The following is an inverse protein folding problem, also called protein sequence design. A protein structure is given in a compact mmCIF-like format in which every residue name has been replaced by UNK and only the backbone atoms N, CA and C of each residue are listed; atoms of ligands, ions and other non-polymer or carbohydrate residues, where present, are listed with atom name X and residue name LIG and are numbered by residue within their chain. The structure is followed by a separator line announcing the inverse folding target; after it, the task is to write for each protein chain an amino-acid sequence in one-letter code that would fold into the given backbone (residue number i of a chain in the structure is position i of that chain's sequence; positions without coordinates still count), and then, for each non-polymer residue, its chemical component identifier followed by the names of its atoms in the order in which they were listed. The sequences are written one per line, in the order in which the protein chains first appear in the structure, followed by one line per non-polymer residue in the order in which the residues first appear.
data_IF_134658681873
#
_entry.id   IF_134658681873
#
_cell.length_a   1.000
_cell.length_b   1.000
_cell.length_c   1.000
_cell.angle_alpha   90.00
_cell.angle_beta   90.00
_cell.angle_gamma   90.00
#
_symmetry.space_group_name_H-M   'P 1'
#
loop_
_entity.id
_entity.type
_entity.pdbx_description
1 polymer ?
#
# COMPACT_ATOMS: atom_id res chain seq x y z
N UNK A 1 -4.48 -13.82 5.28
CA UNK A 1 -4.32 -13.40 3.86
C UNK A 1 -3.73 -11.58 4.19
N UNK A 2 -4.29 -10.89 4.70
CA UNK A 2 -3.85 -9.94 5.25
C UNK A 2 -2.04 -9.51 5.05
N UNK A 3 -2.10 -10.60 6.37
CA UNK A 3 -0.58 -10.45 6.98
C UNK A 3 0.39 -10.74 5.82
N UNK A 4 -0.11 -12.00 4.81
CA UNK A 4 0.88 -12.36 3.55
C UNK A 4 1.07 -10.87 2.88
N UNK A 5 0.00 -10.22 2.46
CA UNK A 5 0.50 -9.30 1.59
C UNK A 5 0.93 -8.26 2.38
N UNK A 6 0.85 -7.76 4.16
CA UNK A 6 1.83 -6.98 4.41
C UNK A 6 3.10 -7.15 4.70
N UNK A 7 3.18 -8.46 5.08
CA UNK A 7 4.85 -9.00 4.93
C UNK A 7 5.36 -8.52 3.04
N UNK A 8 5.13 -9.48 2.15
CA UNK A 8 5.55 -9.35 1.12
C UNK A 8 5.56 -7.18 0.95
N UNK A 9 5.01 -6.83 1.05
CA UNK A 9 4.80 -5.43 1.00
C UNK A 9 5.74 -4.69 1.47
N UNK A 10 5.93 -5.07 3.07
CA UNK A 10 7.23 -4.41 4.02
C UNK A 10 8.63 -4.70 2.92
N UNK A 11 8.60 -5.84 2.52
CA UNK A 11 9.79 -6.53 2.24
C UNK A 11 10.20 -5.82 1.19
N UNK A 12 9.01 -5.68 -0.04
CA UNK A 12 9.46 -4.27 -1.39
C UNK A 12 9.86 -3.60 -0.76
N UNK A 13 9.31 -2.43 0.23
CA UNK A 13 9.48 -0.99 0.61
C UNK A 13 11.34 -1.24 1.02
N UNK A 14 10.98 -1.87 1.79
CA UNK A 14 12.82 -2.27 2.56
C UNK A 14 14.02 -2.50 1.46
N UNK A 15 13.66 -3.30 0.54
CA UNK A 15 14.97 -3.74 -0.40
C UNK A 15 14.68 -2.72 -1.60
N UNK A 16 13.81 -1.86 -1.67
CA UNK A 16 13.88 -0.73 -2.24
C UNK A 16 14.19 0.56 -1.57
N UNK A 17 14.64 1.05 -0.33
CA UNK A 17 14.79 1.80 0.30
C UNK A 17 13.25 3.11 -0.08
N UNK A 18 12.14 2.42 0.07
CA UNK A 18 10.74 2.94 -0.22
C UNK A 18 10.81 3.56 0.88
N UNK A 19 10.27 5.29 1.24
CA UNK A 19 9.85 5.93 2.48
C UNK A 19 8.15 5.58 2.74
N UNK A 20 8.17 4.22 3.34
CA UNK A 20 6.49 3.98 3.52
C UNK A 20 6.38 2.89 4.69
N UNK A 21 5.26 3.18 5.44
CA UNK A 21 4.84 1.83 6.22
C UNK A 21 3.28 1.50 5.83
N UNK A 22 3.51 0.35 6.30
CA UNK A 22 2.45 -0.77 6.19
C UNK A 22 1.53 -0.89 7.40
N UNK A 23 0.38 -0.87 7.47
CA UNK A 23 -0.60 -0.82 8.89
C UNK A 23 -1.56 -1.92 8.28
N UNK A 24 -1.68 -2.72 9.32
CA UNK A 24 -2.98 -3.51 9.39
C UNK A 24 -3.47 -3.39 9.96
N UNK A 25 -5.07 -3.98 10.36
CA UNK A 25 -5.90 -4.17 11.04
C UNK A 25 -6.95 -5.21 10.89
N UNK A 26 -6.49 -6.71 11.57
CA UNK A 26 -7.72 -7.65 11.48
C UNK A 26 -7.25 -7.71 9.58
N UNK A 27 -8.39 -7.95 8.52
CA UNK A 27 -8.82 -7.70 7.04
C UNK A 27 -8.04 -6.54 6.84
N UNK A 28 -7.81 -5.49 7.38
CA UNK A 28 -7.99 -3.82 6.68
C UNK A 28 -6.21 -4.02 6.55
N UNK A 29 -5.47 -3.40 5.22
CA UNK A 29 -4.46 -2.95 5.15
C UNK A 29 -4.36 -1.62 4.53
N UNK A 30 -3.26 -0.65 5.09
CA UNK A 30 -2.85 0.42 4.59
C UNK A 30 -1.34 0.89 4.47
N UNK A 31 -0.56 0.95 3.48
CA UNK A 31 0.41 1.97 2.91
C UNK A 31 0.10 3.56 3.17
N UNK A 32 1.14 4.40 4.19
CA UNK A 32 1.67 4.90 4.62
C UNK A 32 2.66 5.52 4.38
N UNK A 33 3.08 6.36 3.12
CA UNK A 33 3.80 6.97 2.33
C UNK A 33 5.07 8.03 3.04
N UNK A 34 5.26 7.60 4.45
CA UNK A 34 6.22 8.37 4.88
C UNK A 34 6.88 7.26 6.13
N UNK A 35 8.49 7.50 5.96
CA UNK A 35 8.96 6.37 7.59
C UNK A 35 8.83 7.50 9.03
N UNK A 36 7.92 8.11 8.81
CA UNK A 36 7.56 8.94 10.40
C UNK A 36 6.61 7.79 11.29
N UNK A 37 6.65 7.58 12.21
CA UNK A 37 5.36 6.59 12.95
C UNK A 37 4.16 7.91 13.22
N UNK A 38 2.93 6.85 12.43
CA UNK A 38 2.38 7.75 12.57
C UNK A 38 0.99 7.12 13.54
N UNK A 39 0.86 8.60 14.68
CA UNK A 39 -0.21 7.96 15.54
C UNK A 39 -1.44 7.76 15.17
N UNK A 40 -2.42 8.68 14.20
CA UNK A 40 -3.88 8.89 14.21
C UNK A 40 -3.86 9.30 12.68
N UNK A 41 -4.79 10.11 12.16
CA UNK A 41 -5.45 10.23 10.52
C UNK A 41 -4.79 11.15 10.03
N UNK A 42 -4.48 12.53 11.10
CA UNK A 42 -4.30 13.92 10.87
C UNK A 42 -2.76 13.49 11.05
N UNK A 43 -2.28 13.04 11.65
CA UNK A 43 -0.51 12.79 11.12
C UNK A 43 -0.27 12.28 10.27
N UNK A 44 -0.77 11.19 9.61
CA UNK A 44 -1.08 10.66 7.78
C UNK A 44 -1.39 11.22 7.15
N UNK A 45 -2.54 11.98 7.41
CA UNK A 45 -2.51 13.10 5.85
C UNK A 45 -1.33 14.32 5.34
N UNK A 46 -1.24 14.53 6.95
CA UNK A 46 0.09 15.61 6.73
C UNK A 46 1.32 15.27 6.09
N UNK A 47 1.65 13.85 6.53
CA UNK A 47 2.47 13.14 6.02
C UNK A 47 2.35 12.79 4.42
N UNK A 48 1.40 12.32 4.15
CA UNK A 48 0.94 11.83 2.51
C UNK A 48 1.46 13.05 1.88
N UNK A 49 1.42 14.19 2.24
CA UNK A 49 1.02 15.51 1.34
C UNK A 49 2.19 15.77 0.66
N UNK A 50 3.24 15.56 1.18
CA UNK A 50 4.68 15.82 0.25
C UNK A 50 4.64 14.78 -0.87
N UNK A 51 4.03 14.11 -0.91
CA UNK A 51 4.10 12.89 -2.53
C UNK A 51 2.79 13.08 -2.79
N UNK A 52 2.37 13.58 -2.54
CA UNK A 52 0.79 14.16 -2.90
C UNK A 52 0.83 13.14 -4.94
N UNK A 53 1.41 13.89 -5.57
CA UNK A 53 1.63 13.41 -7.20
C UNK A 53 2.01 12.52 -6.98
N UNK A 54 2.78 11.48 -6.35
CA UNK A 54 3.22 10.48 -6.81
C UNK A 54 2.32 8.86 -6.26
N UNK A 55 1.70 9.40 -4.96
CA UNK A 55 0.24 8.76 -4.39
C UNK A 55 -0.50 8.55 -5.02
N UNK A 56 -0.77 10.08 -5.70
CA UNK A 56 -2.19 9.59 -6.92
C UNK A 56 -2.06 9.24 -7.89
N UNK A 57 -0.74 8.99 -8.68
CA UNK A 57 0.08 8.44 -9.96
C UNK A 57 -0.09 6.97 -9.42
N UNK A 58 -0.06 6.28 -8.42
CA UNK A 58 0.54 4.99 -7.81
C UNK A 58 -1.15 4.27 -7.99
N UNK A 59 -1.75 5.65 -6.92
CA UNK A 59 -3.42 4.81 -6.84
C UNK A 59 -4.17 4.35 -8.59
N UNK A 60 -4.09 5.81 -9.24
CA UNK A 60 -4.43 5.15 -10.47
C UNK A 60 -3.78 4.08 -11.07
N UNK A 61 -2.90 3.45 -11.43
CA UNK A 61 -1.89 2.06 -11.68
C UNK A 61 -2.53 1.12 -10.61
N UNK A 62 -2.90 1.20 -9.68
CA UNK A 62 -3.80 0.07 -8.82
C UNK A 62 -4.91 -0.29 -9.48
N UNK A 63 -5.59 1.16 -9.75
CA UNK A 63 -7.54 0.87 -9.90
C UNK A 63 -7.05 0.39 -11.47
N UNK A 64 -6.13 0.71 -12.10
CA UNK A 64 -6.00 0.32 -13.95
C UNK A 64 -5.83 -0.81 -13.86
N UNK A 65 -5.17 -1.71 -13.01
CA UNK A 65 -5.06 -3.21 -12.64
C UNK A 65 -5.92 -3.51 -12.00
N UNK A 66 -7.37 -3.04 -11.79
CA UNK A 66 -8.40 -4.10 -11.19
C UNK A 66 -8.31 -4.03 -10.04
N UNK A 67 -7.64 -3.57 -9.12
CA UNK A 67 -7.45 -3.48 -7.60
C UNK A 67 -8.31 -2.24 -6.86
N UNK A 68 -8.86 -2.87 -6.45
CA UNK A 68 -10.14 -1.91 -5.77
C UNK A 68 -9.14 -1.04 -4.77
N UNK A 69 -8.46 0.30 -4.94
CA UNK A 69 -7.65 1.32 -4.12
C UNK A 69 -8.55 2.32 -3.85
N UNK A 70 -9.57 2.53 -2.76
CA UNK A 70 -10.30 3.62 -2.52
C UNK A 70 -9.02 5.08 -1.61
N UNK A 71 -9.72 6.13 -1.89
CA UNK A 71 -9.12 7.29 -1.96
C UNK A 71 -8.63 7.10 -0.05
N UNK A 72 -9.40 6.74 0.30
CA UNK A 72 -8.79 6.50 1.86
C UNK A 72 -7.25 5.98 1.93
N UNK A 73 -6.91 4.99 0.69
CA UNK A 73 -5.92 4.17 1.17
C UNK A 73 -5.93 2.83 1.93
N UNK A 74 -7.02 2.34 1.90
CA UNK A 74 -7.62 0.69 2.90
C UNK A 74 -7.85 -0.46 1.69
N UNK A 75 -7.24 -0.91 2.01
CA UNK A 75 -7.03 -2.52 1.26
C UNK A 75 -8.00 -3.26 2.18
N UNK A 76 -8.90 -3.97 1.39
CA UNK A 76 -10.10 -5.28 2.35
C UNK A 76 -9.60 -6.04 1.81
N UNK A 77 -8.95 -7.04 2.52
CA UNK A 77 -8.88 -8.69 2.16
C UNK A 77 -10.10 -9.44 2.83
N UNK A 78 -10.72 -9.80 2.19
CA UNK A 78 -11.79 -10.85 2.87
C UNK A 78 -11.43 -12.72 2.85
N UNK A 79 -11.97 -13.42 3.63
CA UNK A 79 -11.48 -14.83 3.40
C UNK A 79 -12.12 -15.38 2.05
N UNK A 80 -12.80 -14.66 1.18
CA UNK A 80 -12.80 -15.39 -0.22
C UNK A 80 -11.67 -14.85 -0.77
N UNK A 81 -11.02 -13.88 -0.50
CA UNK A 81 -9.58 -13.70 -1.00
C UNK A 81 -8.42 -14.77 -1.40
N UNK A 82 -8.35 -15.65 -2.77
CA UNK A 82 -7.29 -16.49 -3.31
C UNK A 82 -6.12 -16.61 -3.00
N UNK A 83 -5.24 -17.37 -2.36
CA UNK A 83 -3.80 -16.72 -2.61
C UNK A 83 -2.91 -16.45 -3.71
N UNK A 84 -3.98 -16.84 -5.06
CA UNK A 84 -3.82 -16.06 -6.12
C UNK A 84 -3.85 -14.81 -6.36
N UNK A 85 -5.03 -14.44 -5.64
CA UNK A 85 -5.46 -13.16 -5.61
C UNK A 85 -4.19 -12.23 -4.82
N UNK A 86 -4.27 -12.53 -3.91
CA UNK A 86 -3.12 -12.47 -2.82
C UNK A 86 -1.77 -11.79 -3.75
N UNK A 87 -1.34 -13.14 -4.17
CA UNK A 87 -0.26 -12.83 -5.05
C UNK A 87 -0.04 -11.73 -6.16
N UNK A 88 -1.60 -11.92 -6.71
CA UNK A 88 -1.71 -10.97 -8.09
C UNK A 88 -1.64 -9.39 -7.36
N UNK A 89 -2.08 -8.95 -6.05
CA UNK A 89 -2.00 -7.94 -5.50
C UNK A 89 -0.52 -7.14 -5.49
N UNK A 90 0.27 -8.57 -4.67
CA UNK A 90 1.34 -7.90 -4.30
C UNK A 90 2.24 -7.74 -5.71
N UNK A 91 1.94 -8.66 -6.50
CA UNK A 91 2.40 -8.51 -7.75
C UNK A 91 2.63 -6.95 -8.36
N UNK A 92 1.11 -6.46 -8.41
CA UNK A 92 1.23 -5.03 -8.79
C UNK A 92 1.71 -3.94 -7.84
N UNK A 93 1.43 -4.11 -6.56
CA UNK A 93 2.04 -3.63 -5.75
C UNK A 93 3.54 -3.03 -5.60
N UNK A 94 3.67 -4.14 -5.91
CA UNK A 94 5.89 -4.02 -6.46
C UNK A 94 5.82 -3.07 -7.71
N UNK A 95 5.58 -3.31 -8.64
CA UNK A 95 5.43 -2.66 -9.59
C UNK A 95 5.36 -1.04 -9.54
N UNK A 96 4.50 -1.21 -9.05
CA UNK A 96 3.61 0.37 -8.76
C UNK A 96 4.70 1.71 -7.74
N UNK A 97 5.35 0.54 -6.77
CA UNK A 97 5.88 1.17 -5.99
C UNK A 97 7.46 1.10 -6.34
N UNK A 98 7.89 0.62 -7.01
CA UNK A 98 9.21 0.45 -7.79
C UNK A 98 8.98 1.62 -9.03
N UNK A 99 7.94 1.74 -9.90
CA UNK A 99 7.84 2.59 -10.53
C UNK A 99 7.80 4.17 -10.18
N UNK A 100 7.10 4.36 -9.03
CA UNK A 100 6.31 5.53 -8.47
C UNK A 100 7.43 6.42 -7.32
N UNK A 101 7.70 5.15 -6.95
CA UNK A 101 8.75 5.69 -5.43
C UNK A 101 10.28 5.14 -5.22
N UNK A 102 10.81 4.35 -6.14
CA UNK A 102 11.98 3.90 -6.06
C UNK A 102 12.86 4.99 -6.55
#
# INVERSE_FOLDING_TARGET
KANLIKTEIKKIILENKIRAKVYSFESMLRIVFTKNKVINRYQRDFFEKKKLNNVLKFKKFVLKNRIYYPANGIIFVSNETTINDCKYIINIFKKGLKKFFK
#
